data_IF_327271353069
#
_entry.id   IF_327271353069
#
_cell.length_a   1.000
_cell.length_b   1.000
_cell.length_c   1.000
_cell.angle_alpha   90.00
_cell.angle_beta   90.00
_cell.angle_gamma   90.00
#
_symmetry.space_group_name_H-M   'P 1'
#
loop_
_entity.id
_entity.type
_entity.pdbx_description
1 polymer ?
#
# COMPACT_ATOMS: atom_id res chain seq x y z
N UNK A 1 -14.07 19.72 -6.43
CA UNK A 1 -12.83 19.01 -6.96
C UNK A 1 -12.81 20.42 -7.67
N UNK A 2 -11.71 21.27 -7.41
CA UNK A 2 -11.36 22.50 -8.61
C UNK A 2 -11.09 22.13 -9.72
N UNK A 3 -11.92 22.49 -10.81
CA UNK A 3 -11.50 22.14 -12.13
C UNK A 3 -9.48 22.75 -12.65
N UNK A 4 -8.80 23.15 -11.72
CA UNK A 4 -7.65 23.88 -11.93
C UNK A 4 -6.58 22.70 -10.98
N UNK A 5 -7.58 21.80 -10.32
CA UNK A 5 -6.56 20.19 -10.16
C UNK A 5 -6.09 19.20 -10.89
N UNK A 6 -6.92 19.07 -12.09
CA UNK A 6 -6.84 18.49 -12.59
C UNK A 6 -7.47 18.47 -13.79
N UNK A 7 -7.04 19.65 -14.62
CA UNK A 7 -6.91 19.75 -16.12
C UNK A 7 -7.44 18.69 -17.08
N UNK A 8 -9.05 18.24 -17.42
CA UNK A 8 -9.06 17.36 -18.66
C UNK A 8 -8.73 17.95 -20.32
N UNK A 9 -7.40 17.08 -20.68
CA UNK A 9 -6.87 17.05 -21.80
C UNK A 9 -7.64 16.39 -22.69
N UNK A 10 -9.03 16.90 -23.39
CA UNK A 10 -9.83 15.79 -24.06
C UNK A 10 -9.61 16.36 -25.89
N UNK A 11 -9.52 15.17 -26.47
CA UNK A 11 -9.83 15.55 -27.87
C UNK A 11 -10.50 14.44 -28.40
N UNK A 12 -9.90 14.13 -30.35
CA UNK A 12 -9.85 12.80 -31.01
C UNK A 12 -8.67 13.26 -31.81
N UNK A 13 -8.53 11.58 -32.11
CA UNK A 13 -7.11 11.03 -33.47
C UNK A 13 -8.65 10.72 -34.43
N UNK A 14 -8.88 11.43 -35.70
CA UNK A 14 -9.21 11.48 -36.78
C UNK A 14 -8.35 10.72 -37.98
N UNK A 15 -8.93 9.59 -37.85
CA UNK A 15 -7.99 8.31 -39.06
C UNK A 15 -8.92 8.86 -40.38
N UNK A 16 -8.61 9.14 -41.44
CA UNK A 16 -9.01 9.55 -42.73
C UNK A 16 -8.45 8.02 -43.83
N UNK A 17 -9.16 7.00 -44.29
CA UNK A 17 -9.00 6.22 -45.27
C UNK A 17 -8.71 6.57 -46.64
N UNK A 18 -8.35 6.21 -47.52
CA UNK A 18 -7.83 6.72 -48.95
C UNK A 18 -8.73 6.65 -49.57
N UNK A 19 -9.94 6.15 -49.19
CA UNK A 19 -11.60 6.23 -49.79
C UNK A 19 -12.58 7.12 -49.27
N UNK A 20 -12.21 8.14 -48.53
CA UNK A 20 -13.03 9.29 -47.96
C UNK A 20 -13.75 8.71 -46.62
N UNK A 21 -13.63 7.54 -46.28
CA UNK A 21 -13.92 7.24 -44.80
C UNK A 21 -12.86 7.48 -43.95
N UNK A 22 -13.86 7.78 -42.98
CA UNK A 22 -12.88 8.46 -41.12
C UNK A 22 -13.32 7.76 -40.00
N UNK A 23 -12.86 7.32 -39.31
CA UNK A 23 -13.01 6.92 -38.01
C UNK A 23 -12.25 8.19 -36.83
N UNK A 24 -13.23 8.49 -36.10
CA UNK A 24 -13.24 9.42 -34.78
C UNK A 24 -12.27 8.37 -33.50
N UNK A 25 -11.46 8.52 -33.23
CA UNK A 25 -10.96 7.81 -31.53
C UNK A 25 -11.35 8.87 -30.61
N UNK A 26 -11.77 9.54 -30.06
CA UNK A 26 -11.93 9.96 -29.09
C UNK A 26 -11.01 9.56 -27.49
N UNK A 27 -10.23 10.93 -27.21
CA UNK A 27 -9.50 10.16 -26.11
C UNK A 27 -9.44 11.36 -25.08
N UNK A 28 -9.32 11.16 -23.82
CA UNK A 28 -9.27 12.05 -22.69
C UNK A 28 -8.58 11.35 -21.94
N UNK A 29 -7.12 12.40 -21.56
CA UNK A 29 -6.35 12.67 -20.37
C UNK A 29 -6.46 13.51 -19.39
N UNK A 30 -6.24 13.11 -17.88
CA UNK A 30 -6.29 14.35 -17.07
C UNK A 30 -4.78 14.75 -16.79
N UNK A 31 -4.62 15.66 -16.58
CA UNK A 31 -3.01 15.80 -15.98
C UNK A 31 -3.07 16.88 -14.56
N UNK A 32 -2.75 15.77 -13.74
CA UNK A 32 -2.63 16.31 -12.42
C UNK A 32 -1.42 16.71 -12.31
N UNK A 33 -0.81 16.93 -10.83
CA UNK A 33 0.07 16.59 -10.13
C UNK A 33 -0.02 15.74 -8.53
N UNK A 34 0.06 14.67 -9.05
CA UNK A 34 0.17 13.91 -7.54
C UNK A 34 0.89 14.07 -6.30
N UNK A 35 2.00 14.87 -6.85
CA UNK A 35 2.85 15.43 -5.63
C UNK A 35 1.95 16.24 -4.65
N UNK A 36 1.18 16.86 -5.20
CA UNK A 36 0.27 17.69 -4.13
C UNK A 36 -1.41 17.33 -3.77
N UNK A 37 -1.60 15.83 -4.15
CA UNK A 37 -2.23 15.18 -3.57
C UNK A 37 -2.36 14.27 -2.62
N UNK A 38 -3.24 14.24 -1.77
CA UNK A 38 -2.87 12.93 -0.55
C UNK A 38 -2.73 11.26 -1.69
N UNK A 39 -2.13 10.60 -1.25
CA UNK A 39 -2.12 9.25 -1.43
C UNK A 39 -3.04 8.00 -1.34
N UNK A 40 -3.69 8.58 0.23
CA UNK A 40 -4.43 7.98 1.47
C UNK A 40 -5.58 8.57 0.76
N UNK A 41 -6.90 8.16 1.06
CA UNK A 41 -8.31 8.72 0.42
C UNK A 41 -8.49 9.84 1.66
N UNK A 42 -8.01 9.50 3.06
CA UNK A 42 -8.14 10.44 4.13
C UNK A 42 -7.24 11.10 4.79
N UNK A 43 -7.26 12.51 4.84
CA UNK A 43 -5.64 13.48 5.37
C UNK A 43 -4.78 12.63 6.15
N UNK A 44 -5.18 11.43 6.08
CA UNK A 44 -4.06 10.30 7.58
C UNK A 44 -4.66 9.19 6.87
N UNK A 45 -3.70 8.65 6.60
CA UNK A 45 -3.20 6.80 7.28
C UNK A 45 -4.67 6.66 8.47
N UNK A 46 -5.47 6.04 8.20
CA UNK A 46 -6.56 5.35 8.83
C UNK A 46 -6.66 4.05 8.49
N UNK A 47 -5.57 3.42 9.06
CA UNK A 47 -5.40 1.98 8.64
C UNK A 47 -6.44 1.23 9.82
N UNK A 48 -7.00 0.40 9.05
CA UNK A 48 -8.31 -0.32 10.43
C UNK A 48 -6.93 -1.25 10.40
N UNK A 49 -7.01 -1.43 11.80
CA UNK A 49 -5.65 -3.46 12.26
C UNK A 49 -6.93 -3.47 13.21
N UNK A 50 -7.30 -5.37 12.29
CA UNK A 50 -8.31 -5.77 12.80
C UNK A 50 -7.81 -7.35 12.96
N UNK A 51 -8.30 -7.82 14.18
CA UNK A 51 -8.46 -9.55 13.68
C UNK A 51 -9.03 -10.42 12.50
N UNK A 52 -8.97 -11.51 12.31
CA UNK A 52 -9.57 -11.68 11.26
C UNK A 52 -11.33 -11.76 10.51
N UNK A 53 -11.97 -11.68 12.42
CA UNK A 53 -13.35 -11.70 12.55
C UNK A 53 -13.57 -10.35 12.64
N UNK A 54 -12.35 -9.37 12.21
CA UNK A 54 -13.41 -7.80 12.32
C UNK A 54 -13.30 -6.96 13.80
N UNK A 55 -12.24 -7.55 15.14
CA UNK A 55 -12.45 -6.99 15.99
C UNK A 55 -11.07 -6.04 16.29
N UNK A 56 -11.69 -4.89 16.44
CA UNK A 56 -10.63 -3.86 16.28
C UNK A 56 -9.40 -4.26 17.37
N UNK A 57 -8.01 -4.25 17.08
CA UNK A 57 -7.32 -4.18 17.53
C UNK A 57 -6.05 -2.74 18.76
N UNK A 58 -6.28 -2.76 19.89
CA UNK A 58 -6.22 -1.82 20.56
C UNK A 58 -4.54 -1.86 21.18
N UNK A 59 -3.87 -0.77 21.32
CA UNK A 59 -2.77 -1.18 22.28
C UNK A 59 -2.74 -2.09 22.97
N UNK A 60 -2.00 -2.79 23.14
CA UNK A 60 -1.65 -3.60 24.20
C UNK A 60 -2.04 -5.33 24.05
N UNK A 61 -2.75 -5.52 23.02
CA UNK A 61 -4.06 -6.79 22.29
C UNK A 61 -2.44 -7.50 22.39
N UNK A 62 -2.60 -8.36 22.72
CA UNK A 62 -2.14 -9.61 21.69
C UNK A 62 -2.79 -10.98 21.22
N UNK A 63 -1.56 -11.08 19.77
CA UNK A 63 -2.38 -11.95 18.76
C UNK A 63 -1.46 -12.45 18.59
N UNK A 64 -1.17 -13.57 17.95
CA UNK A 64 -0.35 -14.49 17.28
C UNK A 64 0.13 -14.55 15.67
N UNK A 65 0.85 -14.58 15.40
CA UNK A 65 1.09 -14.47 13.83
C UNK A 65 0.88 -15.65 12.92
N UNK A 66 0.00 -16.24 13.05
CA UNK A 66 -0.07 -17.60 12.30
C UNK A 66 -1.83 -17.37 12.09
N UNK A 67 -2.03 -18.36 10.89
CA UNK A 67 -3.17 -18.15 9.83
C UNK A 67 -4.33 -18.08 10.72
N UNK A 68 -4.66 -18.15 11.56
CA UNK A 68 -5.73 -18.22 12.56
C UNK A 68 -6.15 -17.32 13.64
N UNK A 69 -5.03 -16.42 14.08
CA UNK A 69 -5.29 -15.44 14.70
C UNK A 69 -4.01 -14.38 14.30
N UNK A 70 -4.00 -13.75 13.44
CA UNK A 70 -3.46 -13.05 12.63
C UNK A 70 -4.07 -11.54 12.54
N UNK A 71 -3.75 -10.19 12.25
CA UNK A 71 -4.67 -9.09 12.38
C UNK A 71 -4.46 -9.10 10.12
N UNK A 72 -5.48 -8.30 10.26
CA UNK A 72 -5.43 -7.49 9.05
C UNK A 72 -5.92 -6.14 8.72
N UNK A 73 -4.87 -5.49 7.76
CA UNK A 73 -4.88 -4.09 7.36
C UNK A 73 -5.53 -3.82 6.28
N UNK A 74 -6.75 -3.02 6.84
CA UNK A 74 -6.97 -2.05 5.99
C UNK A 74 -7.01 -1.19 5.88
N UNK A 75 -7.23 -0.70 4.23
CA UNK A 75 -6.67 0.79 3.27
C UNK A 75 -7.23 1.08 2.29
N UNK A 76 -7.32 2.77 2.05
CA UNK A 76 -7.95 2.58 0.55
C UNK A 76 -6.60 3.58 -0.03
N UNK A 77 -6.10 3.01 -1.55
CA UNK A 77 -5.18 3.91 -2.04
C UNK A 77 -6.06 4.93 -2.85
N UNK A 78 -5.66 6.02 -3.00
CA UNK A 78 -6.71 6.84 -4.09
C UNK A 78 -6.02 6.88 -5.56
N UNK A 79 -4.26 6.51 -5.58
CA UNK A 79 -3.52 6.77 -7.34
C UNK A 79 -2.91 5.58 -6.97
N UNK A 80 -3.23 4.97 -8.30
CA UNK A 80 -2.03 3.62 -9.01
C UNK A 80 -0.33 3.94 -7.81
N UNK A 81 0.01 3.09 -7.46
CA UNK A 81 1.49 3.14 -7.62
C UNK A 81 2.05 1.91 -7.57
N UNK A 82 3.29 1.78 -8.56
CA UNK A 82 4.29 1.11 -9.11
C UNK A 82 4.62 -0.24 -8.19
N UNK A 83 4.75 0.15 -6.80
CA UNK A 83 4.79 -1.25 -5.60
C UNK A 83 4.65 -0.46 -4.13
N UNK A 84 4.18 -0.88 -3.55
CA UNK A 84 3.76 -0.98 -2.07
C UNK A 84 4.37 -1.62 -1.15
N UNK A 85 4.35 -2.11 -0.06
CA UNK A 85 4.79 -2.41 1.33
C UNK A 85 4.20 -1.79 2.50
N UNK A 86 3.65 -2.86 3.18
CA UNK A 86 3.95 -2.94 4.48
C UNK A 86 4.97 -3.20 5.76
N UNK A 87 5.54 -2.23 6.24
CA UNK A 87 7.17 -1.91 6.67
C UNK A 87 6.76 -2.29 8.41
N UNK A 88 7.60 -3.22 8.88
CA UNK A 88 7.64 -3.15 10.42
C UNK A 88 9.21 -2.10 10.66
N UNK A 89 8.95 -0.92 11.16
CA UNK A 89 10.62 -0.55 11.74
C UNK A 89 10.83 -0.36 13.63
N UNK A 90 11.86 -0.07 13.81
CA UNK A 90 11.90 0.01 14.92
C UNK A 90 11.23 1.10 15.46
N UNK A 91 10.64 1.31 17.07
CA UNK A 91 10.00 2.24 17.58
C UNK A 91 10.77 3.96 17.06
N UNK A 92 12.01 3.81 17.06
CA UNK A 92 13.20 4.80 17.02
C UNK A 92 13.29 5.47 15.78
N UNK A 93 12.32 4.38 14.51
CA UNK A 93 12.70 5.39 13.34
C UNK A 93 12.16 6.19 12.94
N UNK A 94 12.72 7.50 12.07
CA UNK A 94 12.26 8.42 11.58
C UNK A 94 12.13 8.83 10.59
N UNK A 95 11.42 10.14 10.17
CA UNK A 95 11.32 9.34 8.77
C UNK A 95 12.98 9.89 7.41
N UNK A 96 13.73 10.56 8.15
CA UNK A 96 14.98 10.81 7.57
C UNK A 96 16.10 9.26 8.07
N UNK A 97 15.15 8.46 8.12
CA UNK A 97 16.08 7.24 8.14
C UNK A 97 15.33 5.89 7.01
N UNK A 98 14.30 6.89 6.18
CA UNK A 98 14.03 6.45 4.98
C UNK A 98 15.24 5.87 3.87
N UNK A 99 15.23 4.74 3.65
CA UNK A 99 16.51 4.82 2.50
C UNK A 99 16.12 3.83 1.01
N UNK A 100 16.25 3.39 -0.11
CA UNK A 100 15.38 2.85 -0.99
C UNK A 100 16.72 2.67 -1.73
N UNK A 101 17.19 1.18 -1.63
CA UNK A 101 16.85 -0.01 -1.43
C UNK A 101 16.75 -0.56 0.14
N UNK A 102 15.97 -1.03 0.87
CA UNK A 102 15.06 -1.18 2.03
C UNK A 102 16.19 -2.73 2.17
N UNK A 103 17.10 -2.59 3.36
CA UNK A 103 17.56 -3.57 4.17
C UNK A 103 17.57 -3.94 5.52
N UNK A 104 16.77 -5.36 5.56
CA UNK A 104 16.93 -5.72 7.03
C UNK A 104 17.86 -5.67 8.08
N UNK A 105 17.78 -4.49 9.21
CA UNK A 105 18.40 -4.42 10.00
C UNK A 105 19.36 -3.15 10.10
N UNK A 106 18.76 -2.16 8.53
CA UNK A 106 19.54 -0.98 8.39
C UNK A 106 19.03 0.31 8.71
N UNK A 107 18.99 1.44 9.20
CA UNK A 107 18.32 2.57 9.40
C UNK A 107 17.24 2.42 10.05
N UNK A 108 17.08 1.45 11.09
CA UNK A 108 15.76 0.98 11.90
C UNK A 108 14.75 0.43 10.82
N UNK A 109 15.01 -0.40 10.09
CA UNK A 109 13.89 -0.96 8.88
C UNK A 109 14.30 -2.45 9.83
N UNK A 110 13.05 -3.21 10.19
CA UNK A 110 12.99 -4.74 10.29
C UNK A 110 12.26 -5.40 9.42
N UNK A 111 11.56 -5.17 8.29
CA UNK A 111 11.37 -6.01 7.33
C UNK A 111 10.10 -5.52 6.62
N UNK A 112 9.38 -5.58 5.50
CA UNK A 112 8.34 -6.15 4.84
C UNK A 112 7.52 -7.29 5.53
N UNK A 113 6.51 -6.61 5.67
CA UNK A 113 5.38 -8.08 6.00
C UNK A 113 4.94 -8.61 4.44
N UNK A 114 5.19 -10.13 4.46
CA UNK A 114 5.08 -10.43 3.29
C UNK A 114 2.84 -11.14 3.02
N UNK A 115 2.51 -10.60 2.10
CA UNK A 115 1.19 -10.90 2.19
C UNK A 115 0.58 -12.20 1.72
N UNK A 116 -0.48 -12.67 2.15
CA UNK A 116 -0.89 -13.54 1.58
C UNK A 116 -1.99 -13.59 1.39
N UNK A 117 -2.70 -14.16 0.18
CA UNK A 117 -3.66 -13.99 -0.57
C UNK A 117 -4.90 -14.68 -0.68
N UNK A 118 -5.85 -14.39 -0.13
CA UNK A 118 -7.16 -15.64 -0.07
C UNK A 118 -7.57 -16.26 -1.36
N UNK A 119 -7.60 -15.69 -2.38
CA UNK A 119 -8.19 -15.59 -3.86
C UNK A 119 -7.79 -17.00 -4.54
N UNK A 120 -5.84 -16.51 -4.02
CA UNK A 120 -5.23 -17.40 -5.12
C UNK A 120 -4.40 -17.96 -4.07
N UNK A 121 -4.58 -18.34 -2.63
CA UNK A 121 -3.85 -19.42 -1.64
C UNK A 121 -2.76 -18.83 -1.73
N UNK A 122 -2.00 -17.49 -1.93
CA UNK A 122 -0.35 -17.60 -2.78
C UNK A 122 0.25 -16.58 -1.99
N UNK A 123 1.24 -16.49 -1.43
CA UNK A 123 2.01 -16.00 -0.84
C UNK A 123 3.04 -14.77 -1.68
N UNK A 124 3.12 -13.53 -1.55
CA UNK A 124 3.44 -12.63 -1.89
C UNK A 124 4.24 -11.43 -1.58
N UNK A 125 5.94 -12.27 -1.82
CA UNK A 125 7.07 -11.07 -1.15
C UNK A 125 6.73 -9.48 -1.64
N UNK A 126 6.56 -8.82 -0.51
CA UNK A 126 6.66 -7.03 -0.54
C UNK A 126 7.66 -6.63 -0.80
N UNK A 127 8.26 -5.69 -2.10
CA UNK A 127 7.23 -4.21 -2.14
C UNK A 127 6.24 -5.36 -3.65
N UNK A 128 4.96 -5.53 -3.52
CA UNK A 128 3.71 -6.05 -4.34
C UNK A 128 3.23 -4.77 -5.43
N UNK A 129 3.17 -5.52 -7.01
CA UNK A 129 2.89 -4.46 -7.89
C UNK A 129 1.50 -4.48 -7.44
N UNK A 130 0.70 -2.80 -8.04
CA UNK A 130 -0.92 -2.41 -7.96
C UNK A 130 -0.81 -1.55 -8.87
N UNK A 131 -1.46 -2.14 -10.14
CA UNK A 131 -1.43 -1.11 -11.40
C UNK A 131 -2.32 -0.90 -11.48
N UNK A 132 -3.90 -0.90 -10.81
CA UNK A 132 -5.06 0.32 -10.57
C UNK A 132 -5.40 0.53 -9.31
N UNK A 133 -5.89 1.97 -9.08
CA UNK A 133 -6.65 2.17 -8.12
C UNK A 133 -7.16 1.12 -7.35
N UNK A 134 -7.30 1.07 -5.88
CA UNK A 134 -7.65 -0.56 -4.89
C UNK A 134 -8.16 0.47 -3.59
N UNK A 135 -9.75 0.57 -4.36
CA UNK A 135 -10.79 0.92 -2.90
C UNK A 135 -11.06 -0.31 -2.21
N UNK A 136 -10.92 -0.21 -0.73
CA UNK A 136 -11.84 -1.12 0.48
C UNK A 136 -10.18 -2.44 -0.07
N UNK A 137 -9.08 -2.00 0.08
CA UNK A 137 -8.16 -3.14 0.42
C UNK A 137 -7.68 -3.76 1.25
N UNK A 138 -7.59 -5.00 1.44
CA UNK A 138 -7.03 -5.79 2.92
C UNK A 138 -5.81 -6.17 2.73
N UNK A 139 -4.65 -6.23 3.11
CA UNK A 139 -4.04 -6.97 3.52
C UNK A 139 -4.01 -7.93 4.69
N UNK A 140 -3.39 -8.89 3.95
CA UNK A 140 -3.31 -10.33 5.28
C UNK A 140 -2.35 -10.43 5.53
N UNK A 141 -0.90 -10.42 6.57
CA UNK A 141 0.56 -10.75 6.72
C UNK A 141 0.11 -12.07 6.92
N UNK A 142 1.07 -12.93 6.30
CA UNK A 142 1.30 -14.27 6.57
C UNK A 142 2.01 -14.90 7.94
N UNK A 143 2.24 -13.82 8.42
CA UNK A 143 3.15 -13.96 9.86
C UNK A 143 4.60 -14.21 9.19
N UNK A 144 4.85 -14.00 8.42
CA UNK A 144 6.70 -13.85 8.20
C UNK A 144 6.99 -12.12 7.47
N UNK A 145 8.60 -11.99 7.56
CA UNK A 145 8.92 -11.35 6.48
C UNK A 145 8.61 -11.78 5.19
N UNK A 146 8.68 -10.56 4.09
CA UNK A 146 9.04 -10.65 2.47
C UNK A 146 10.53 -11.29 2.38
N UNK A 147 11.25 -10.97 3.26
CA UNK A 147 12.83 -11.56 3.49
C UNK A 147 13.22 -13.07 3.77
N UNK A 148 11.96 -13.39 4.57
CA UNK A 148 12.10 -14.64 5.23
C UNK A 148 12.49 -14.26 6.92
N UNK A 149 11.59 -15.53 7.44
CA UNK A 149 12.04 -15.69 8.75
C UNK A 149 10.38 -15.19 9.61
N UNK A 150 9.93 -15.81 10.46
CA UNK A 150 8.87 -15.13 11.12
C UNK A 150 8.67 -14.06 12.21
N UNK A 151 7.96 -13.52 11.86
CA UNK A 151 7.64 -12.09 12.65
C UNK A 151 7.65 -12.39 14.06
N UNK A 152 7.04 -12.81 14.55
CA UNK A 152 7.02 -13.38 16.14
C UNK A 152 7.96 -13.32 16.59
N UNK A 153 9.21 -13.72 16.66
CA UNK A 153 10.61 -13.18 17.27
C UNK A 153 10.73 -11.74 17.77
N UNK A 154 10.02 -10.84 17.68
CA UNK A 154 9.97 -9.58 17.84
C UNK A 154 8.79 -8.49 17.83
N UNK A 155 7.95 -9.40 17.60
CA UNK A 155 6.86 -8.66 18.17
C UNK A 155 6.02 -8.35 19.30
N UNK A 156 6.51 -9.56 19.99
CA UNK A 156 6.44 -10.06 21.36
C UNK A 156 7.41 -8.88 22.81
N UNK A 157 7.91 -7.95 22.12
CA UNK A 157 8.91 -7.08 22.66
C UNK A 157 8.56 -5.96 21.90
N UNK A 158 7.90 -5.39 20.72
CA UNK A 158 7.53 -4.76 20.16
C UNK A 158 6.05 -3.71 20.00
N UNK A 159 5.33 -4.11 20.07
CA UNK A 159 3.48 -3.52 20.11
C UNK A 159 3.77 -2.66 21.24
N UNK A 160 4.56 -2.41 22.15
CA UNK A 160 5.42 -1.12 23.02
C UNK A 160 5.35 -0.03 22.20
N UNK A 161 5.67 -0.17 20.84
CA UNK A 161 5.40 1.14 19.59
C UNK A 161 5.11 0.67 18.94
N UNK A 162 4.64 -0.47 17.60
CA UNK A 162 3.96 -0.47 16.56
C UNK A 162 2.83 -0.09 16.30
N UNK A 163 2.17 1.14 16.81
CA UNK A 163 1.55 1.70 16.91
C UNK A 163 1.78 3.40 15.95
N UNK A 164 2.67 3.68 16.13
CA UNK A 164 3.50 4.79 15.25
C UNK A 164 4.65 4.13 14.04
N UNK A 165 4.16 4.52 12.81
CA UNK A 165 5.14 4.24 11.90
C UNK A 165 4.93 3.54 10.91
N UNK A 166 3.54 3.86 10.37
CA UNK A 166 3.27 2.82 8.97
C UNK A 166 3.32 4.45 8.23
N UNK A 167 4.24 4.62 7.19
CA UNK A 167 4.35 5.51 6.43
C UNK A 167 5.16 4.81 4.87
N UNK A 168 4.34 4.57 4.05
CA UNK A 168 4.42 4.20 2.75
C UNK A 168 5.43 5.06 2.29
N UNK A 169 6.55 4.38 1.88
CA UNK A 169 7.51 5.06 0.71
C UNK A 169 7.10 5.52 -0.41
N UNK A 170 7.00 6.97 -0.64
CA UNK A 170 6.21 8.05 -1.96
C UNK A 170 7.82 7.61 -2.47
N UNK A 171 7.77 7.09 -4.23
CA UNK A 171 8.46 7.40 -5.43
C UNK A 171 7.76 7.34 -5.82
#
# INVERSE_FOLDING_TARGET
IDAKLFAIYGGYINIVGSNDESLRVTYAGIKGSVYGSNIWADERIDLVIQTPDFVLIQENDTFKMTIEDTFTIDFDILWPTREFSFDLVDPSWEPTDWSYPFFPGQNNYVGSLQHYNLISYAYFDAPVQQYPRLPSSTWWPSGNFSHGGAIERRVQDSIEGALDLWKLSQC
#
